data_IF_153564715088
#
_entry.id   IF_153564715088
#
_cell.length_a   1.000
_cell.length_b   1.000
_cell.length_c   1.000
_cell.angle_alpha   90.00
_cell.angle_beta   90.00
_cell.angle_gamma   90.00
#
_symmetry.space_group_name_H-M   'P 1'
#
loop_
_entity.id
_entity.type
_entity.pdbx_description
1 polymer ?
#
# COMPACT_ATOMS: atom_id res chain seq x y z
N UNK A 1 -17.66 -28.46 24.11
CA UNK A 1 -19.23 -28.07 25.71
C UNK A 1 -18.59 -26.76 25.59
N UNK A 2 -19.13 -25.82 25.02
CA UNK A 2 -18.57 -24.42 25.21
C UNK A 2 -19.49 -24.19 26.44
N UNK A 3 -18.56 -23.61 27.21
CA UNK A 3 -19.41 -23.32 29.13
C UNK A 3 -19.53 -21.97 28.38
N UNK A 4 -20.84 -21.66 28.29
CA UNK A 4 -21.42 -20.05 28.42
C UNK A 4 -21.19 -19.88 29.92
N UNK A 5 -20.44 -19.31 30.19
CA UNK A 5 -20.76 -18.26 31.46
C UNK A 5 -21.55 -17.38 31.57
N UNK A 6 -22.48 -17.34 32.23
CA UNK A 6 -23.74 -16.18 32.16
C UNK A 6 -23.09 -15.18 32.43
N UNK A 7 -22.97 -13.41 32.15
CA UNK A 7 -22.54 -12.30 32.63
C UNK A 7 -22.85 -11.79 33.93
N UNK A 8 -21.82 -12.29 34.64
CA UNK A 8 -22.08 -11.95 36.78
C UNK A 8 -22.41 -10.22 36.23
N UNK A 9 -23.43 -9.62 36.44
CA UNK A 9 -23.32 -8.49 37.16
C UNK A 9 -22.56 -8.11 38.36
N UNK A 10 -21.28 -7.57 38.47
CA UNK A 10 -21.24 -6.80 39.97
C UNK A 10 -21.67 -5.42 40.40
N UNK A 11 -22.71 -5.69 41.37
CA UNK A 11 -23.24 -4.24 41.85
C UNK A 11 -23.34 -4.23 43.22
N UNK A 12 -23.13 -2.69 43.50
CA UNK A 12 -22.62 -2.56 45.18
C UNK A 12 -23.53 -2.67 45.68
N UNK A 13 -23.65 -2.95 46.97
CA UNK A 13 -24.61 -2.95 47.97
C UNK A 13 -25.78 -1.92 47.99
N UNK A 14 -25.98 -0.96 47.30
CA UNK A 14 -26.41 0.61 46.83
C UNK A 14 -27.33 0.09 45.18
N UNK A 15 -27.20 -1.07 44.45
CA UNK A 15 -27.89 -1.52 43.61
C UNK A 15 -26.99 -0.41 42.15
N UNK A 16 -25.66 0.27 42.23
CA UNK A 16 -24.79 0.71 41.41
C UNK A 16 -24.18 -0.27 40.66
N UNK A 17 -24.37 -0.31 39.32
CA UNK A 17 -23.29 -1.19 38.58
C UNK A 17 -21.99 -0.73 39.06
N UNK A 18 -21.21 -1.65 38.77
CA UNK A 18 -19.46 -1.58 39.33
C UNK A 18 -19.02 -1.57 38.23
N UNK A 19 -18.41 -0.26 36.99
CA UNK A 19 -18.11 -0.46 36.15
C UNK A 19 -16.22 -1.27 36.68
N UNK A 20 -16.35 -2.41 35.59
CA UNK A 20 -14.76 -3.26 35.89
C UNK A 20 -13.86 -2.60 36.25
N UNK A 21 -12.48 -2.27 36.99
CA UNK A 21 -11.55 -1.22 37.02
C UNK A 21 -10.69 -2.00 35.04
N UNK A 22 -10.80 -1.08 34.67
CA UNK A 22 -10.31 -1.25 32.99
C UNK A 22 -11.04 -0.80 32.15
N UNK A 23 -12.00 -0.96 31.89
CA UNK A 23 -13.47 -0.29 30.84
C UNK A 23 -12.65 0.63 30.03
N UNK A 24 -11.55 1.70 30.45
CA UNK A 24 -11.14 3.24 29.43
C UNK A 24 -10.10 2.40 29.14
N UNK A 25 -9.60 2.21 28.35
CA UNK A 25 -8.15 3.17 27.52
C UNK A 25 -7.34 3.82 28.03
N UNK A 26 -6.18 3.50 28.47
CA UNK A 26 -5.40 4.42 29.67
C UNK A 26 -5.13 5.65 28.30
N UNK A 27 -4.72 6.44 28.41
CA UNK A 27 -4.22 7.65 27.72
C UNK A 27 -3.26 7.52 26.62
N UNK A 28 -2.24 6.63 27.79
CA UNK A 28 -0.92 6.26 26.14
C UNK A 28 -1.06 5.26 25.56
N UNK A 29 -2.52 4.53 25.83
CA UNK A 29 -3.08 3.57 24.21
C UNK A 29 -3.77 4.33 23.39
N UNK A 30 -4.30 5.75 23.61
CA UNK A 30 -5.21 6.11 23.09
C UNK A 30 -4.01 7.04 22.48
N UNK A 31 -2.76 7.85 22.82
CA UNK A 31 -2.21 8.22 22.22
C UNK A 31 -1.31 7.45 20.75
N UNK A 32 -1.07 5.89 21.20
CA UNK A 32 -0.18 5.62 20.60
C UNK A 32 -0.81 5.08 19.00
N UNK A 33 -2.09 4.73 19.17
CA UNK A 33 -3.36 4.69 17.86
C UNK A 33 -3.39 5.90 17.20
N UNK A 34 -3.45 6.82 18.20
CA UNK A 34 -3.27 8.51 17.42
C UNK A 34 -1.83 8.59 16.57
N UNK A 35 -0.76 8.30 17.31
CA UNK A 35 0.47 8.10 16.23
C UNK A 35 0.35 7.16 14.90
N UNK A 36 0.11 6.23 15.44
CA UNK A 36 0.28 5.52 14.12
C UNK A 36 -0.63 5.55 13.04
N UNK A 37 -1.66 6.03 13.37
CA UNK A 37 -2.24 6.07 12.27
C UNK A 37 -2.09 8.00 11.58
N UNK A 38 -1.88 8.56 12.62
CA UNK A 38 -1.18 9.78 11.40
C UNK A 38 -0.03 9.07 10.50
N UNK A 39 1.41 8.51 11.40
CA UNK A 39 2.24 7.49 10.22
C UNK A 39 1.85 6.93 9.13
N UNK A 40 1.13 6.01 9.51
CA UNK A 40 0.63 5.76 8.29
C UNK A 40 0.23 6.92 7.13
N UNK A 41 -0.91 7.31 7.54
CA UNK A 41 -2.26 8.45 6.84
C UNK A 41 -0.75 9.51 6.31
N UNK A 42 0.33 9.87 6.95
CA UNK A 42 1.52 10.72 6.07
C UNK A 42 1.93 9.78 5.45
N UNK A 43 2.25 8.87 5.50
CA UNK A 43 3.34 7.68 4.74
C UNK A 43 2.72 7.70 3.51
N UNK A 44 0.95 7.33 3.60
CA UNK A 44 0.41 7.13 2.42
C UNK A 44 0.20 8.21 0.83
N UNK A 45 0.34 9.66 2.43
CA UNK A 45 0.35 11.08 1.47
C UNK A 45 1.51 11.02 0.91
N UNK A 46 2.60 11.01 1.38
CA UNK A 46 3.99 11.00 0.60
C UNK A 46 3.91 9.98 -0.81
N UNK A 47 3.43 8.54 -0.27
CA UNK A 47 3.61 7.77 -1.92
C UNK A 47 2.73 8.37 -2.97
N UNK A 48 1.20 8.55 -2.13
CA UNK A 48 0.39 9.35 -3.21
C UNK A 48 1.12 10.45 -3.79
N UNK A 49 1.39 11.42 -2.97
CA UNK A 49 2.10 12.51 -3.83
C UNK A 49 3.30 12.03 -4.96
N UNK A 50 3.96 11.20 -4.50
CA UNK A 50 5.15 10.52 -5.29
C UNK A 50 4.42 10.22 -6.83
N UNK A 51 3.33 9.25 -6.40
CA UNK A 51 2.64 8.71 -7.79
C UNK A 51 2.08 9.45 -8.27
N UNK A 52 1.09 10.80 -7.96
CA UNK A 52 0.81 11.72 -8.28
C UNK A 52 1.43 12.66 -10.07
N UNK A 53 3.15 12.54 -9.39
CA UNK A 53 3.84 13.10 -10.41
C UNK A 53 4.66 12.22 -11.31
N UNK A 54 4.82 11.33 -11.04
CA UNK A 54 5.74 9.62 -11.37
C UNK A 54 4.74 9.48 -12.29
N UNK A 55 3.70 9.12 -11.91
CA UNK A 55 2.93 8.16 -12.80
C UNK A 55 2.43 9.00 -14.40
N UNK A 56 2.42 10.28 -14.36
CA UNK A 56 2.28 11.25 -15.74
C UNK A 56 3.36 10.69 -16.28
N UNK A 57 4.47 11.02 -15.59
CA UNK A 57 5.79 11.07 -16.42
C UNK A 57 6.07 9.66 -16.95
N UNK A 58 5.94 9.07 -16.48
CA UNK A 58 6.26 6.95 -16.76
C UNK A 58 4.96 6.94 -17.47
N UNK A 59 3.92 7.57 -18.07
CA UNK A 59 2.99 7.11 -19.16
C UNK A 59 3.08 7.98 -20.32
N UNK A 60 3.84 9.07 -20.01
CA UNK A 60 4.82 9.75 -21.34
C UNK A 60 5.62 9.08 -22.03
N UNK A 61 6.88 8.38 -21.15
CA UNK A 61 7.64 8.06 -21.31
C UNK A 61 7.63 6.38 -21.78
N UNK A 62 6.24 5.63 -21.09
CA UNK A 62 5.84 4.79 -21.91
C UNK A 62 5.54 4.60 -22.89
N UNK A 63 4.28 5.86 -23.59
CA UNK A 63 3.57 6.07 -24.97
C UNK A 63 4.98 6.92 -26.15
N UNK A 64 5.93 7.46 -25.72
CA UNK A 64 7.22 7.90 -26.10
C UNK A 64 8.04 6.56 -27.06
N UNK A 65 8.24 5.73 -25.56
CA UNK A 65 8.95 4.80 -26.35
C UNK A 65 8.11 3.71 -27.07
N UNK A 66 6.85 3.37 -26.94
CA UNK A 66 6.11 2.69 -27.67
C UNK A 66 5.87 3.17 -29.09
N UNK A 67 5.59 4.29 -29.51
CA UNK A 67 5.41 5.04 -30.30
C UNK A 67 6.87 4.80 -31.34
N UNK A 68 8.09 5.19 -30.80
CA UNK A 68 9.31 5.42 -31.42
C UNK A 68 9.79 3.82 -31.57
N UNK A 69 9.37 3.01 -31.10
CA UNK A 69 9.89 1.56 -31.59
C UNK A 69 8.72 1.47 -32.73
N UNK A 70 7.19 1.61 -32.65
CA UNK A 70 6.45 1.17 -33.41
C UNK A 70 6.49 2.17 -34.85
N UNK A 71 7.18 3.41 -35.28
CA UNK A 71 7.48 3.80 -36.16
C UNK A 71 8.96 3.26 -36.71
N UNK A 72 10.01 2.67 -35.82
CA UNK A 72 10.68 1.75 -36.35
C UNK A 72 10.52 0.45 -37.02
N UNK A 73 10.06 0.36 -36.56
CA UNK A 73 9.30 -1.15 -36.80
C UNK A 73 8.62 -0.83 -38.38
N UNK A 74 7.41 0.21 -38.41
CA UNK A 74 6.71 0.48 -39.61
C UNK A 74 7.94 1.08 -40.52
N UNK A 75 8.94 1.80 -40.33
CA UNK A 75 9.76 2.20 -41.22
C UNK A 75 10.75 1.03 -41.80
N UNK A 76 10.69 -0.21 -41.13
CA UNK A 76 11.90 -1.42 -41.62
C UNK A 76 13.07 -0.91 -41.60
N UNK A 77 13.20 -0.21 -40.23
CA UNK A 77 14.88 0.19 -39.99
C UNK A 77 14.75 -0.81 -38.41
N UNK A 78 13.58 -1.85 -37.98
CA UNK A 78 14.19 -2.76 -37.58
C UNK A 78 15.04 -3.81 -38.25
N UNK A 79 16.67 -3.59 -38.19
CA UNK A 79 17.45 -3.91 -38.47
C UNK A 79 17.70 -5.27 -37.29
N UNK A 80 16.59 -5.72 -36.93
CA UNK A 80 16.94 -7.15 -35.66
C UNK A 80 17.44 -8.04 -36.25
N UNK A 81 18.27 -8.42 -37.45
CA UNK A 81 18.79 -9.43 -37.96
C UNK A 81 19.33 -9.66 -37.14
N UNK A 82 19.66 -10.87 -36.50
CA UNK A 82 21.06 -11.74 -35.67
C UNK A 82 22.49 -11.48 -36.45
N UNK A 83 23.10 -10.48 -36.61
CA UNK A 83 24.28 -9.83 -37.17
C UNK A 83 25.63 -11.37 -36.54
N UNK A 84 25.02 -11.73 -35.64
CA UNK A 84 26.02 -12.45 -34.88
C UNK A 84 26.12 -13.92 -35.30
N UNK A 85 25.31 -14.47 -36.66
CA UNK A 85 25.72 -15.76 -37.16
C UNK A 85 26.34 -15.79 -38.29
N UNK A 86 26.63 -14.65 -38.69
CA UNK A 86 27.89 -14.86 -40.51
C UNK A 86 29.02 -15.04 -40.14
N UNK A 87 29.69 -15.23 -38.98
CA UNK A 87 31.73 -15.14 -38.52
C UNK A 87 31.69 -16.48 -38.02
N UNK A 88 31.12 -17.66 -38.10
CA UNK A 88 31.61 -19.00 -37.95
C UNK A 88 31.10 -19.72 -38.90
N UNK A 89 31.63 -19.38 -40.32
CA UNK A 89 31.79 -20.35 -41.85
C UNK A 89 33.59 -19.50 -42.19
N UNK A 90 34.26 -20.67 -41.38
CA UNK A 90 35.43 -21.13 -42.32
C UNK A 90 34.95 -22.39 -42.50
#
# INVERSE_FOLDING_TARGET
>A
MTQHHAPTIDMTISGEFRDPPGRYPSLAVIALRVAAFGLMLGFAAIVFWLAVFTLPLLFVFGVAAYLYLRFQMARGKFSGGPSVLRVFRF
#
